data_IF_154042623482
#
_entry.id   IF_154042623482
#
_cell.length_a   1.000
_cell.length_b   1.000
_cell.length_c   1.000
_cell.angle_alpha   90.00
_cell.angle_beta   90.00
_cell.angle_gamma   90.00
#
_symmetry.space_group_name_H-M   'P 1'
#
loop_
_entity.id
_entity.type
_entity.pdbx_description
1 polymer ?
#
# COMPACT_ATOMS: atom_id res chain seq x y z
N UNK A 1 -51.99 -9.93 -10.42
CA UNK A 1 -51.71 -9.39 -9.22
C UNK A 1 -50.03 -10.21 -8.96
N UNK A 2 -49.29 -10.65 -9.96
CA UNK A 2 -47.86 -11.37 -9.54
C UNK A 2 -46.71 -10.70 -10.31
N UNK A 3 -46.91 -9.91 -11.47
CA UNK A 3 -45.54 -8.71 -11.72
C UNK A 3 -45.25 -7.90 -10.74
N UNK A 4 -45.96 -6.94 -10.19
CA UNK A 4 -45.60 -6.23 -9.09
C UNK A 4 -44.71 -6.43 -7.68
N UNK A 5 -44.88 -8.00 -7.03
CA UNK A 5 -44.21 -8.42 -6.06
C UNK A 5 -43.01 -8.67 -6.52
N UNK A 6 -43.12 -9.42 -7.71
CA UNK A 6 -41.56 -9.60 -8.84
C UNK A 6 -40.21 -8.03 -8.47
N UNK A 7 -41.08 -7.04 -9.04
CA UNK A 7 -40.73 -5.63 -8.97
C UNK A 7 -40.03 -5.19 -8.12
N UNK A 8 -41.50 -5.42 -6.85
CA UNK A 8 -40.72 -5.15 -5.29
C UNK A 8 -39.54 -5.21 -4.77
N UNK A 9 -39.26 -7.07 -4.97
CA UNK A 9 -38.21 -8.03 -4.48
C UNK A 9 -36.81 -7.33 -5.22
N UNK A 10 -36.99 -7.30 -6.18
CA UNK A 10 -35.48 -7.07 -7.14
C UNK A 10 -34.89 -5.36 -6.37
N UNK A 11 -36.10 -4.87 -6.09
CA UNK A 11 -35.07 -3.33 -5.70
C UNK A 11 -34.53 -3.55 -4.23
N UNK A 12 -35.52 -4.30 -3.18
CA UNK A 12 -35.34 -4.12 -1.77
C UNK A 12 -34.38 -4.89 -1.46
N UNK A 13 -34.06 -6.28 -2.24
CA UNK A 13 -32.25 -7.06 -1.97
C UNK A 13 -31.29 -6.05 -2.40
N UNK A 14 -31.02 -5.25 -2.94
CA UNK A 14 -29.83 -4.48 -3.21
C UNK A 14 -29.78 -3.26 -2.27
N UNK A 15 -31.23 -2.55 -1.71
CA UNK A 15 -30.88 -1.74 -0.28
C UNK A 15 -30.89 -2.46 1.11
N UNK A 16 -31.45 -4.09 1.16
CA UNK A 16 -30.72 -4.88 2.13
C UNK A 16 -29.74 -5.39 2.13
N UNK A 17 -28.78 -5.41 1.20
CA UNK A 17 -27.85 -6.54 1.56
C UNK A 17 -26.06 -5.61 1.26
N UNK A 18 -26.65 -4.41 1.06
CA UNK A 18 -25.26 -3.56 0.96
C UNK A 18 -24.36 -3.99 -0.16
N UNK A 19 -24.19 -2.16 -0.71
CA UNK A 19 -23.59 -2.42 -1.89
C UNK A 19 -21.89 -2.34 -1.96
N UNK A 20 -21.10 -3.41 -2.50
CA UNK A 20 -19.83 -2.95 -2.48
C UNK A 20 -19.33 -2.53 -3.52
N UNK A 21 -18.85 -1.26 -3.79
CA UNK A 21 -17.98 -0.66 -4.86
C UNK A 21 -16.54 -1.08 -4.78
N UNK A 22 -15.75 -1.88 -5.72
CA UNK A 22 -14.50 -2.10 -5.69
C UNK A 22 -13.52 -1.51 -6.86
N UNK A 23 -12.37 -0.54 -6.75
CA UNK A 23 -12.29 0.41 -7.87
C UNK A 23 -10.44 -0.07 -7.66
N UNK A 24 -10.14 -0.62 -8.97
CA UNK A 24 -8.57 -1.06 -8.84
C UNK A 24 -7.76 0.23 -9.37
N UNK A 25 -6.78 0.38 -9.07
CA UNK A 25 -5.58 1.52 -8.98
C UNK A 25 -4.04 1.07 -9.31
N UNK A 26 -4.19 1.11 -10.53
CA UNK A 26 -2.35 0.89 -10.87
C UNK A 26 -1.27 1.88 -10.33
N UNK A 27 -0.20 1.16 -9.98
CA UNK A 27 0.78 2.18 -9.39
C UNK A 27 1.33 2.30 -10.94
N UNK A 28 2.18 3.54 -11.28
CA UNK A 28 3.91 3.91 -12.35
C UNK A 28 4.45 2.50 -12.65
N UNK A 29 4.47 1.66 -11.64
CA UNK A 29 5.66 0.52 -12.03
C UNK A 29 4.50 -1.10 -11.81
N UNK A 30 3.23 -0.63 -12.06
CA UNK A 30 2.42 -1.92 -12.55
C UNK A 30 3.00 -2.88 -13.60
N UNK A 31 3.42 -2.50 -14.70
CA UNK A 31 3.51 -3.60 -15.52
C UNK A 31 4.67 -4.61 -15.12
N UNK A 32 5.80 -3.62 -14.54
CA UNK A 32 7.04 -3.75 -14.68
C UNK A 32 6.79 -4.98 -13.18
N UNK A 33 6.25 -4.70 -12.35
CA UNK A 33 5.63 -5.72 -11.03
C UNK A 33 5.09 -6.89 -11.49
N UNK A 34 4.24 -7.09 -12.75
CA UNK A 34 3.40 -8.09 -13.48
C UNK A 34 4.46 -8.80 -14.13
N UNK A 35 5.44 -8.33 -14.76
CA UNK A 35 6.58 -8.72 -15.54
C UNK A 35 7.43 -9.83 -14.79
N UNK A 36 7.67 -9.68 -13.11
CA UNK A 36 8.34 -10.68 -12.47
C UNK A 36 7.23 -11.66 -11.76
N UNK A 37 6.58 -11.99 -11.72
CA UNK A 37 5.32 -12.69 -10.82
C UNK A 37 5.64 -13.01 -9.64
N UNK A 38 4.75 -13.82 -9.15
CA UNK A 38 5.09 -13.76 -7.72
C UNK A 38 5.06 -15.21 -7.15
N UNK A 39 5.00 -15.39 -5.41
CA UNK A 39 5.75 -16.61 -5.39
C UNK A 39 4.52 -17.32 -5.01
N UNK A 40 4.26 -18.50 -5.00
CA UNK A 40 3.32 -19.47 -4.69
C UNK A 40 2.13 -19.02 -3.77
N UNK A 41 2.78 -18.72 -2.67
CA UNK A 41 1.92 -18.00 -1.32
C UNK A 41 2.28 -16.39 -1.21
N UNK A 42 0.83 -16.18 -1.70
CA UNK A 42 0.40 -14.80 -1.10
C UNK A 42 0.36 -14.04 0.30
N UNK A 43 1.01 -13.43 0.78
CA UNK A 43 0.69 -13.05 2.50
C UNK A 43 -0.01 -11.95 2.72
N UNK A 44 -1.37 -12.47 3.61
CA UNK A 44 -1.93 -11.14 3.91
C UNK A 44 -1.78 -10.37 5.05
N UNK A 45 -1.59 -9.18 5.46
CA UNK A 45 -0.93 -7.91 6.87
C UNK A 45 -2.36 -7.32 6.98
N UNK A 46 -2.55 -6.98 8.44
CA UNK A 46 -3.34 -5.89 8.84
C UNK A 46 -2.54 -4.70 8.77
N UNK A 47 -2.79 -3.60 8.39
CA UNK A 47 -2.28 -1.97 9.11
C UNK A 47 -1.99 -2.20 10.72
N UNK A 48 -0.52 -1.91 10.99
CA UNK A 48 0.13 -1.85 12.35
C UNK A 48 1.22 -3.28 12.74
N UNK A 49 0.89 -3.92 11.64
CA UNK A 49 1.53 -5.25 11.93
C UNK A 49 3.26 -4.75 11.11
N UNK A 50 4.24 -5.47 11.21
CA UNK A 50 5.57 -5.05 10.40
C UNK A 50 5.45 -6.21 9.40
N UNK A 51 5.36 -5.71 7.96
CA UNK A 51 4.27 -6.59 7.41
C UNK A 51 5.56 -7.34 6.42
N UNK A 52 6.59 -6.53 6.39
CA UNK A 52 7.85 -7.33 5.36
C UNK A 52 8.86 -8.00 6.38
N UNK A 53 8.57 -8.14 7.89
CA UNK A 53 9.46 -8.88 8.25
C UNK A 53 10.91 -8.54 7.79
N UNK A 54 11.37 -7.30 7.69
CA UNK A 54 12.77 -6.48 7.08
C UNK A 54 13.02 -6.61 5.78
N UNK A 55 11.95 -7.36 4.84
CA UNK A 55 12.04 -6.99 3.59
C UNK A 55 11.27 -6.15 2.63
N UNK A 56 12.30 -5.77 1.78
CA UNK A 56 11.38 -4.59 0.70
C UNK A 56 11.01 -4.79 -0.07
N UNK A 57 9.74 -4.13 -0.11
CA UNK A 57 8.61 -4.05 -1.48
C UNK A 57 8.13 -2.91 -1.59
N UNK A 58 7.97 -2.93 -3.01
CA UNK A 58 7.31 -2.13 -3.95
C UNK A 58 5.68 -2.37 -4.22
N UNK A 59 5.03 -1.16 -3.71
CA UNK A 59 3.11 -1.20 -3.87
C UNK A 59 2.70 -1.08 -5.59
N UNK A 60 2.34 -1.54 -6.01
CA UNK A 60 2.23 -1.65 -7.61
C UNK A 60 0.27 -1.42 -8.12
N UNK A 61 0.20 -2.28 -7.15
CA UNK A 61 -1.49 -2.31 -7.23
C UNK A 61 -2.29 -1.98 -6.01
N UNK A 62 -3.32 -1.10 -5.65
CA UNK A 62 -4.09 -0.57 -4.84
C UNK A 62 -5.75 -1.06 -5.46
N UNK A 63 -6.44 -1.85 -4.79
CA UNK A 63 -7.73 -2.15 -4.37
C UNK A 63 -8.50 -1.67 -3.34
N UNK A 64 -8.98 -0.64 -3.53
CA UNK A 64 -10.18 0.59 -2.63
C UNK A 64 -11.06 -0.09 -2.83
N UNK A 65 -12.10 -0.83 -1.66
CA UNK A 65 -13.34 -1.22 -1.49
C UNK A 65 -14.29 -0.62 -0.50
N UNK A 66 -15.38 0.33 -1.54
CA UNK A 66 -16.14 1.14 -0.59
C UNK A 66 -17.89 0.62 -0.37
N UNK A 67 -18.40 1.09 0.42
CA UNK A 67 -19.97 0.37 0.73
C UNK A 67 -20.50 0.99 1.84
N UNK A 68 -21.44 0.26 2.25
CA UNK A 68 -22.55 0.85 3.48
C UNK A 68 -22.81 -0.73 4.17
N UNK A 69 -22.80 -0.71 5.29
CA UNK A 69 -23.51 -1.36 6.49
C UNK A 69 -22.99 -2.94 6.48
N UNK A 70 -21.73 -3.11 5.80
CA UNK A 70 -20.98 -4.34 5.99
C UNK A 70 -19.97 -4.52 6.90
N UNK A 71 -19.33 -5.84 6.97
CA UNK A 71 -18.41 -5.98 8.06
C UNK A 71 -16.72 -5.90 6.93
N UNK A 72 -16.18 -5.20 7.99
CA UNK A 72 -14.44 -5.40 7.18
C UNK A 72 -14.47 -6.07 6.72
N UNK A 73 -14.42 -7.40 7.19
CA UNK A 73 -13.96 -8.94 7.28
C UNK A 73 -14.49 -8.87 5.13
N UNK A 74 -15.57 -8.61 5.21
CA UNK A 74 -16.24 -8.59 3.64
C UNK A 74 -15.93 -8.23 2.52
N UNK A 75 -15.47 -6.15 3.59
CA UNK A 75 -14.50 -5.71 2.26
C UNK A 75 -13.29 -5.98 2.11
N UNK A 76 -12.25 -6.78 3.03
CA UNK A 76 -11.11 -7.35 3.15
C UNK A 76 -11.32 -8.73 2.24
N UNK A 77 -11.97 -9.97 2.19
CA UNK A 77 -12.32 -10.88 1.59
C UNK A 77 -12.37 -10.47 -0.18
N UNK A 78 -13.38 -9.60 0.01
CA UNK A 78 -13.62 -9.03 -1.98
C UNK A 78 -12.00 -8.46 -1.98
N UNK A 79 -11.29 -7.32 -1.59
CA UNK A 79 -10.21 -6.79 -2.40
C UNK A 79 -9.26 -7.73 -2.20
N UNK A 80 -9.05 -9.08 -1.37
CA UNK A 80 -8.31 -9.44 -1.29
C UNK A 80 -8.16 -10.57 -2.37
N UNK A 81 -9.56 -11.12 -2.46
CA UNK A 81 -9.96 -12.08 -3.93
C UNK A 81 -9.22 -10.88 -5.06
N UNK A 82 -9.50 -9.93 -5.23
CA UNK A 82 -9.38 -9.16 -6.44
C UNK A 82 -7.91 -8.89 -6.79
N UNK A 83 -7.39 -8.69 -5.48
CA UNK A 83 -5.62 -8.30 -5.76
C UNK A 83 -5.13 -9.49 -6.08
N UNK A 84 -5.85 -10.50 -5.71
CA UNK A 84 -4.54 -12.35 -5.91
C UNK A 84 -4.80 -12.15 -7.20
N UNK A 85 -5.78 -11.66 -8.13
CA UNK A 85 -5.59 -12.07 -9.46
C UNK A 85 -4.35 -11.35 -10.34
N UNK A 86 -3.52 -10.98 -9.28
CA UNK A 86 -2.35 -10.07 -9.91
C UNK A 86 -1.07 -10.61 -9.46
N UNK A 87 -0.98 -11.75 -8.79
CA UNK A 87 -0.55 -12.51 -8.31
C UNK A 87 1.24 -11.90 -7.04
N UNK A 88 0.28 -11.04 -6.24
CA UNK A 88 1.21 -10.34 -5.01
C UNK A 88 2.11 -11.19 -4.24
N UNK A 89 3.17 -10.51 -3.89
CA UNK A 89 3.86 -11.13 -3.24
C UNK A 89 3.27 -11.36 -1.58
N UNK A 90 2.71 -9.90 -1.67
CA UNK A 90 2.58 -9.36 0.13
C UNK A 90 1.30 -8.05 -0.51
N UNK A 91 0.09 -8.53 0.19
CA UNK A 91 -1.12 -7.72 0.38
C UNK A 91 -1.11 -6.95 1.81
N UNK A 92 -1.12 -5.72 1.89
CA UNK A 92 -1.10 -4.77 3.24
C UNK A 92 -2.56 -4.28 2.83
N UNK A 93 -3.13 -4.37 4.11
CA UNK A 93 -4.73 -4.14 4.39
C UNK A 93 -4.52 -3.10 4.93
N UNK A 94 -4.89 -1.34 4.19
CA UNK A 94 -5.33 0.03 5.70
C UNK A 94 -5.93 -0.59 6.24
N UNK A 95 -6.28 0.24 7.45
CA UNK A 95 -7.33 0.68 8.74
C UNK A 95 -8.50 1.37 7.76
N UNK A 96 -9.42 0.68 8.03
CA UNK A 96 -10.58 0.62 7.19
C UNK A 96 -10.97 2.36 7.74
N UNK A 97 -11.64 3.26 6.54
CA UNK A 97 -11.93 4.85 6.83
C UNK A 97 -13.33 4.95 7.02
N UNK A 98 -13.95 5.62 7.85
CA UNK A 98 -15.76 5.91 7.47
C UNK A 98 -15.18 7.48 7.32
N UNK A 99 -16.27 7.47 6.32
CA UNK A 99 -16.52 9.06 5.99
C UNK A 99 -17.89 9.47 5.62
N UNK A 100 -18.30 10.57 6.36
CA UNK A 100 -19.91 11.16 6.06
C UNK A 100 -19.77 11.33 4.27
N UNK A 101 -20.88 11.06 4.10
CA UNK A 101 -21.14 10.71 2.34
C UNK A 101 -22.20 11.69 2.04
N UNK A 102 -23.51 11.63 2.99
CA UNK A 102 -24.65 12.01 2.76
C UNK A 102 -25.01 12.32 3.97
N UNK A 103 -26.20 12.59 3.45
CA UNK A 103 -27.57 12.94 4.47
C UNK A 103 -28.46 12.46 4.10
N UNK A 104 -29.95 11.65 4.41
CA UNK A 104 -31.00 11.13 4.31
C UNK A 104 -31.86 12.51 5.12
N UNK A 105 -32.85 13.28 4.24
CA UNK A 105 -33.86 13.84 5.17
C UNK A 105 -35.24 13.11 4.61
N UNK A 106 -35.78 12.94 6.00
CA UNK A 106 -37.49 12.98 6.07
C UNK A 106 -38.81 13.27 6.86
N UNK A 107 -39.24 13.78 6.03
CA UNK A 107 -40.48 14.60 6.70
C UNK A 107 -41.72 13.73 7.05
N UNK A 108 -42.23 13.87 8.30
CA UNK A 108 -42.92 13.41 8.63
C UNK A 108 -43.84 14.82 10.11
N UNK A 109 -45.74 14.55 9.21
CA UNK A 109 -46.24 15.40 10.40
C UNK A 109 -45.41 16.16 10.87
N UNK A 110 -45.24 17.65 10.66
CA UNK A 110 -44.41 18.72 11.04
C UNK A 110 -42.92 18.18 11.76
N UNK A 111 -42.28 17.37 11.58
CA UNK A 111 -41.46 17.17 12.50
C UNK A 111 -40.14 17.03 11.01
N UNK A 112 -39.07 17.30 11.10
CA UNK A 112 -38.18 16.58 10.10
C UNK A 112 -37.09 16.12 11.02
N UNK A 113 -36.66 14.94 10.42
CA UNK A 113 -35.06 14.21 10.71
C UNK A 113 -34.51 13.85 9.84
N UNK A 114 -32.79 14.30 10.24
CA UNK A 114 -31.70 14.26 9.30
C UNK A 114 -31.41 12.82 9.59
N UNK A 115 -30.98 11.95 8.90
CA UNK A 115 -30.04 10.85 9.63
C UNK A 115 -28.52 11.36 8.72
N UNK A 116 -27.29 11.18 8.93
CA UNK A 116 -26.21 10.93 8.26
C UNK A 116 -26.38 10.07 7.34
N UNK A 117 -25.67 10.19 6.47
CA UNK A 117 -25.09 8.69 5.73
C UNK A 117 -23.72 8.51 5.49
N UNK A 118 -22.83 7.61 5.92
CA UNK A 118 -21.45 7.00 6.32
C UNK A 118 -21.26 5.69 5.62
N UNK A 119 -20.14 6.18 4.73
CA UNK A 119 -19.34 4.86 3.58
C UNK A 119 -17.82 4.67 4.29
N UNK A 120 -18.10 3.28 4.53
CA UNK A 120 -16.69 2.82 4.92
C UNK A 120 -16.48 2.50 3.69
N UNK A 121 -14.99 3.00 3.35
CA UNK A 121 -13.87 2.44 2.38
C UNK A 121 -12.67 1.70 3.20
N UNK A 122 -12.02 0.92 2.57
CA UNK A 122 -10.78 -0.06 2.72
C UNK A 122 -9.86 0.32 1.65
N UNK A 123 -8.31 0.34 2.00
CA UNK A 123 -7.71 0.51 0.95
C UNK A 123 -6.67 -0.82 1.23
N UNK A 124 -6.83 -1.95 0.24
CA UNK A 124 -5.74 -2.77 0.18
C UNK A 124 -4.91 -2.63 -1.06
N UNK A 125 -3.54 -3.12 -1.02
CA UNK A 125 -2.29 -2.63 -1.53
C UNK A 125 -1.46 -3.94 -1.93
N UNK A 126 -1.18 -4.28 -3.09
CA UNK A 126 -0.18 -5.59 -3.52
C UNK A 126 0.90 -4.69 -3.51
N UNK A 127 1.92 -5.92 -3.06
CA UNK A 127 3.34 -5.08 -3.04
C UNK A 127 4.15 -6.63 -4.11
N UNK A 128 5.49 -6.38 -4.14
CA UNK A 128 6.28 -7.23 -5.45
C UNK A 128 7.70 -6.81 -4.45
N UNK A 129 8.53 -8.06 -3.72
CA UNK A 129 9.68 -7.84 -3.00
C UNK A 129 10.67 -8.01 -3.59
N UNK A 130 11.34 -6.63 -3.68
CA UNK A 130 12.53 -6.73 -4.74
C UNK A 130 13.96 -7.94 -4.22
N UNK A 131 14.30 -8.08 -5.64
CA UNK A 131 15.53 -9.13 -5.35
C UNK A 131 16.57 -8.86 -4.61
N UNK A 132 17.13 -6.98 -4.46
CA UNK A 132 18.07 -6.77 -3.44
C UNK A 132 17.46 -5.39 -2.77
N UNK A 133 18.01 -5.07 -1.55
CA UNK A 133 17.99 -4.08 -0.49
C UNK A 133 19.54 -3.30 -0.47
N UNK A 134 19.09 -2.10 -0.03
CA UNK A 134 19.92 -0.90 0.47
C UNK A 134 20.47 -1.63 1.96
N UNK A 135 19.93 -1.90 2.51
CA UNK A 135 20.01 -2.40 4.20
C UNK A 135 19.77 -1.32 5.04
N UNK A 136 18.90 -0.25 4.67
CA UNK A 136 18.63 0.90 5.77
C UNK A 136 17.20 1.06 5.83
N UNK A 137 17.62 1.69 7.24
CA UNK A 137 15.82 1.95 7.67
C UNK A 137 15.87 2.84 7.81
N UNK A 138 14.74 4.41 6.99
CA UNK A 138 14.51 5.16 7.55
C UNK A 138 13.49 6.00 7.30
N UNK A 139 13.17 6.96 7.93
CA UNK A 139 12.16 7.84 7.96
C UNK A 139 11.23 8.25 6.92
N UNK A 140 10.57 7.62 6.80
CA UNK A 140 9.63 8.33 5.18
C UNK A 140 9.07 9.59 4.93
N UNK A 141 9.25 10.47 6.41
CA UNK A 141 8.98 12.34 5.83
C UNK A 141 10.43 12.80 5.70
N UNK A 142 11.13 12.18 6.43
CA UNK A 142 12.79 13.15 6.49
C UNK A 142 13.79 12.43 5.80
N UNK A 143 13.17 11.00 5.26
CA UNK A 143 14.77 10.07 4.94
C UNK A 143 15.93 9.93 5.87
N UNK A 144 15.38 10.06 7.56
CA UNK A 144 17.03 9.96 8.04
C UNK A 144 16.79 8.75 8.50
N UNK A 145 18.38 8.35 8.32
CA UNK A 145 18.60 6.64 8.78
C UNK A 145 18.39 6.49 9.69
N UNK A 146 17.65 5.78 10.08
CA UNK A 146 16.98 4.63 12.04
C UNK A 146 17.51 3.60 12.18
N UNK A 147 18.08 2.63 10.90
CA UNK A 147 18.89 1.77 11.47
C UNK A 147 19.51 1.00 9.75
N UNK A 148 20.89 1.01 10.07
CA UNK A 148 22.04 0.30 9.16
C UNK A 148 22.19 -1.00 9.46
N UNK A 149 21.64 -2.22 8.29
CA UNK A 149 21.97 -3.21 8.47
C UNK A 149 23.14 -3.86 7.84
N UNK A 150 23.20 -3.15 6.61
CA UNK A 150 24.32 -3.42 5.60
C UNK A 150 25.50 -2.94 6.29
N UNK A 151 26.51 -3.53 6.14
CA UNK A 151 27.64 -3.68 6.58
C UNK A 151 28.75 -2.45 5.94
N UNK A 152 28.51 -2.68 4.64
CA UNK A 152 29.03 -1.66 3.66
C UNK A 152 28.99 -0.62 3.48
N UNK A 153 27.66 -0.10 3.95
CA UNK A 153 27.24 1.40 4.33
C UNK A 153 27.78 1.65 5.24
N UNK A 154 27.98 1.43 6.58
CA UNK A 154 28.95 1.53 7.79
C UNK A 154 29.94 1.71 7.47
N UNK A 155 30.76 1.22 6.47
CA UNK A 155 31.94 1.11 6.60
C UNK A 155 32.31 2.09 5.60
N UNK A 156 31.48 2.30 4.49
CA UNK A 156 31.34 3.70 3.63
C UNK A 156 31.34 5.14 4.28
N UNK A 157 30.71 5.23 5.71
CA UNK A 157 30.74 6.03 6.63
C UNK A 157 29.14 6.26 7.02
N UNK A 158 28.45 5.92 6.48
CA UNK A 158 26.56 6.68 6.78
C UNK A 158 26.77 6.35 7.90
N UNK A 159 25.86 6.92 8.72
CA UNK A 159 25.88 7.23 10.86
C UNK A 159 24.09 7.55 10.52
N UNK A 160 23.38 6.85 11.50
CA UNK A 160 21.92 7.12 12.20
C UNK A 160 21.98 8.89 12.31
N UNK A 161 20.96 8.88 11.85
CA UNK A 161 20.53 10.45 11.64
C UNK A 161 21.44 11.25 10.33
N UNK A 162 21.91 10.39 9.61
CA UNK A 162 22.35 11.39 8.18
C UNK A 162 20.74 10.93 7.47
N UNK A 163 20.74 11.78 6.43
CA UNK A 163 19.58 11.78 5.25
C UNK A 163 19.90 11.54 4.31
N UNK A 164 19.37 10.68 3.77
CA UNK A 164 19.64 9.98 2.92
C UNK A 164 18.82 10.93 1.47
N UNK A 165 19.44 11.74 0.20
CA UNK A 165 18.69 12.63 -0.99
C UNK A 165 18.27 11.84 -2.25
N UNK A 166 19.44 10.74 -2.26
CA UNK A 166 19.91 10.13 -3.95
C UNK A 166 20.04 8.88 -3.93
N UNK A 167 19.76 7.83 -4.47
CA UNK A 167 21.10 6.68 -4.75
C UNK A 167 20.93 6.59 -6.34
N UNK A 168 21.89 6.48 -6.99
CA UNK A 168 22.27 6.09 -8.93
C UNK A 168 22.44 7.80 -8.82
N UNK A 169 21.97 8.65 -8.28
CA UNK A 169 21.65 10.21 -8.74
C UNK A 169 19.83 10.20 -8.59
N UNK A 170 18.93 9.59 -9.03
CA UNK A 170 18.04 8.88 -8.78
C UNK A 170 17.01 9.89 -6.78
N UNK A 171 16.68 11.05 -6.70
CA UNK A 171 15.88 11.12 -5.79
C UNK A 171 14.76 10.52 -5.03
N UNK A 172 15.13 9.96 -3.57
CA UNK A 172 13.82 9.13 -3.03
C UNK A 172 13.08 10.63 -2.48
N UNK A 173 11.89 10.29 -2.93
CA UNK A 173 10.95 8.83 -3.36
C UNK A 173 10.82 8.43 -4.87
N UNK A 174 11.59 8.81 -6.40
CA UNK A 174 11.17 8.56 -7.08
C UNK A 174 12.05 7.14 -7.55
N UNK A 175 12.61 6.47 -6.95
CA UNK A 175 13.48 5.39 -7.06
C UNK A 175 12.38 3.76 -7.03
N UNK A 176 11.39 4.25 -5.88
CA UNK A 176 10.90 2.97 -6.12
C UNK A 176 10.34 2.15 -7.57
N UNK A 177 9.97 2.34 -8.32
CA UNK A 177 10.18 1.20 -9.55
C UNK A 177 11.43 0.75 -10.50
N UNK A 178 12.95 1.57 -9.86
CA UNK A 178 13.97 1.13 -10.43
C UNK A 178 14.23 0.45 -9.37
N UNK A 179 13.97 -0.14 -8.24
CA UNK A 179 14.35 -1.01 -6.96
C UNK A 179 13.71 -2.80 -7.42
N UNK A 180 13.04 -2.69 -8.31
CA UNK A 180 12.12 -3.67 -9.06
C UNK A 180 13.70 -4.63 -9.56
N UNK A 181 14.67 -3.69 -10.58
CA UNK A 181 15.53 -4.31 -11.13
C UNK A 181 17.22 -4.66 -10.18
N UNK A 182 17.36 -4.11 -9.18
CA UNK A 182 18.36 -4.53 -8.64
C UNK A 182 18.29 -5.92 -7.86
N UNK A 183 19.55 -6.17 -8.28
CA UNK A 183 20.41 -7.04 -8.31
C UNK A 183 21.40 -7.22 -6.86
N UNK A 184 21.03 -8.77 -6.28
CA UNK A 184 21.94 -8.53 -5.00
C UNK A 184 23.63 -8.29 -5.56
N UNK A 185 24.54 -8.07 -4.55
CA UNK A 185 26.21 -7.12 -5.18
C UNK A 185 26.22 -6.12 -6.01
N UNK A 186 24.97 -5.87 -6.81
CA UNK A 186 25.15 -4.43 -7.36
C UNK A 186 25.56 -3.16 -6.63
N UNK A 187 26.48 -2.79 -7.65
CA UNK A 187 27.16 -1.60 -6.74
C UNK A 187 25.74 -0.43 -7.21
N UNK A 188 25.92 0.31 -6.63
CA UNK A 188 24.91 1.79 -6.56
C UNK A 188 25.60 3.03 -5.64
N UNK A 189 25.65 3.88 -6.29
CA UNK A 189 26.36 5.38 -5.42
C UNK A 189 25.10 5.76 -4.93
N UNK A 190 25.44 6.07 -3.36
CA UNK A 190 24.47 6.65 -2.45
C UNK A 190 25.18 8.00 -1.81
N UNK A 191 23.78 9.00 -1.94
CA UNK A 191 24.23 10.17 -1.41
C UNK A 191 23.47 10.71 -0.69
N UNK A 192 24.44 11.52 0.64
CA UNK A 192 23.48 11.99 1.99
C UNK A 192 24.25 13.11 2.32
N UNK A 193 23.42 13.74 3.25
CA UNK A 193 23.69 15.01 4.04
C UNK A 193 23.82 14.68 5.43
N UNK A 194 25.00 15.02 5.53
CA UNK A 194 25.49 15.09 7.38
C UNK A 194 25.07 16.07 8.19
N UNK A 195 23.78 16.71 9.25
CA UNK A 195 23.77 17.32 9.76
C UNK A 195 25.55 17.68 10.54
N UNK A 196 25.69 19.50 9.90
CA UNK A 196 26.97 20.06 10.23
C UNK A 196 28.18 19.55 9.01
N UNK A 197 28.24 18.13 8.08
CA UNK A 197 29.39 18.20 7.84
C UNK A 197 29.17 18.55 6.24
N UNK A 198 27.79 18.33 5.84
CA UNK A 198 27.02 18.85 4.50
C UNK A 198 27.15 17.48 3.39
N UNK A 199 27.59 17.14 1.96
CA UNK A 199 27.34 16.16 1.60
C UNK A 199 28.17 15.19 1.31
N UNK A 200 27.67 13.84 1.17
CA UNK A 200 28.57 12.77 1.34
C UNK A 200 28.27 11.76 0.24
N UNK A 201 29.14 11.29 -0.28
CA UNK A 201 28.70 9.98 -1.28
C UNK A 201 29.63 8.56 -1.43
N UNK A 202 29.20 7.32 -1.16
CA UNK A 202 29.67 5.74 -1.57
C UNK A 202 28.89 5.39 -2.39
N UNK A 203 29.51 4.43 -3.39
CA UNK A 203 29.73 3.49 -3.86
C UNK A 203 29.42 2.02 -2.66
N UNK A 204 28.06 1.44 -3.09
CA UNK A 204 27.85 0.01 -1.65
C UNK A 204 27.36 -0.63 -2.74
N UNK A 205 27.51 -1.90 -2.41
CA UNK A 205 26.88 -3.21 -2.87
C UNK A 205 25.53 -3.70 -1.98
N UNK A 206 24.56 -3.97 -2.56
CA UNK A 206 23.37 -4.12 -2.49
C UNK A 206 23.46 -5.45 -1.77
N UNK A 207 22.43 -5.93 -1.06
CA UNK A 207 22.80 -7.00 0.41
C UNK A 207 20.68 -7.91 -0.39
N UNK A 208 21.04 -9.29 -0.19
CA UNK A 208 19.76 -10.04 -0.25
C UNK A 208 18.55 -9.32 0.30
N UNK A 209 17.57 -9.79 -0.14
CA UNK A 209 16.26 -9.17 0.39
C UNK A 209 15.70 -10.42 1.20
N UNK A 210 16.64 -11.12 2.14
CA UNK A 210 16.18 -12.31 2.74
C UNK A 210 15.82 -11.78 4.04
#
# INVERSE_FOLDING_TARGET
MTAFRFFVILIIIPILTGCIHTKVHKQPHFDKAMALGGPEECRVYQSGENPSGGKAGVPYVAVTASGDQLSDSEFIKRGTKRLREFNPDLIIVQSPQTQRTGTYHSFGLYSGFSTPIYTKTITLWAYRYTKARLGVLWDNESHMVTVITNKALYEAGLLEGDTIISIDETPIPAIYGEVLDWEPGQVVKIIWIRPGTGRMAAEVKLINNE
#
